data_IF_672910863787
#
_entry.id   IF_672910863787
#
_cell.length_a   1.000
_cell.length_b   1.000
_cell.length_c   1.000
_cell.angle_alpha   90.00
_cell.angle_beta   90.00
_cell.angle_gamma   90.00
#
_symmetry.space_group_name_H-M   'P 1'
#
loop_
_entity.id
_entity.type
_entity.pdbx_description
1 polymer ?
#
# COMPACT_ATOMS: atom_id res chain seq x y z
N UNK A 1 22.43 32.89 8.05
CA UNK A 1 23.10 31.60 8.06
C UNK A 1 21.63 30.82 8.83
N UNK A 2 21.03 30.75 10.56
CA UNK A 2 20.37 30.46 11.04
C UNK A 2 18.69 31.11 10.27
N UNK A 3 18.49 31.81 9.55
CA UNK A 3 17.55 31.96 9.19
C UNK A 3 17.30 30.98 7.91
N UNK A 4 18.27 30.79 7.18
CA UNK A 4 17.79 29.83 5.67
C UNK A 4 17.97 28.47 6.77
N UNK A 5 18.24 28.16 7.78
CA UNK A 5 18.19 26.50 8.17
C UNK A 5 16.90 26.48 8.77
N UNK A 6 16.18 27.77 9.28
CA UNK A 6 14.75 27.27 9.76
C UNK A 6 13.52 27.29 8.67
N UNK A 7 14.16 28.01 7.59
CA UNK A 7 13.38 27.99 6.73
C UNK A 7 13.10 26.57 6.04
N UNK A 8 14.49 25.69 5.83
CA UNK A 8 14.49 25.05 5.42
C UNK A 8 14.17 23.59 6.08
N UNK A 9 14.46 23.53 7.18
CA UNK A 9 12.88 22.63 8.30
C UNK A 9 12.17 22.78 7.91
N UNK A 10 11.46 23.95 7.91
CA UNK A 10 9.76 24.47 8.02
C UNK A 10 9.59 24.10 6.39
N UNK A 11 10.19 23.91 5.79
CA UNK A 11 9.56 23.52 4.20
C UNK A 11 9.70 21.72 4.18
N UNK A 12 10.86 21.35 4.78
CA UNK A 12 10.81 19.92 5.00
C UNK A 12 9.75 18.88 5.54
N UNK A 13 9.31 20.08 6.53
CA UNK A 13 8.11 19.35 7.41
C UNK A 13 6.71 19.39 7.24
N UNK A 14 6.27 21.05 6.41
CA UNK A 14 5.28 21.11 5.17
C UNK A 14 5.37 20.20 4.35
N UNK A 15 6.22 19.59 3.29
CA UNK A 15 6.26 18.81 2.21
C UNK A 15 6.13 17.63 3.26
N UNK A 16 6.67 17.17 4.38
CA UNK A 16 6.12 15.72 5.25
C UNK A 16 5.18 15.36 5.67
N UNK A 17 4.24 16.87 5.93
CA UNK A 17 2.86 17.11 6.58
C UNK A 17 1.45 17.03 5.14
N UNK A 18 2.54 17.66 3.93
CA UNK A 18 1.36 17.25 2.48
C UNK A 18 1.44 16.02 2.45
N UNK A 19 2.27 15.12 2.73
CA UNK A 19 2.24 13.84 1.85
C UNK A 19 1.91 12.84 2.98
N UNK A 20 1.83 13.25 4.16
CA UNK A 20 1.19 12.48 5.57
C UNK A 20 -0.24 11.50 4.84
N UNK A 21 0.38 10.28 5.36
CA UNK A 21 -1.46 9.63 5.06
C UNK A 21 -2.35 9.92 6.43
N UNK A 22 -3.12 10.86 6.57
CA UNK A 22 -3.51 11.17 7.65
C UNK A 22 -5.02 9.83 7.98
N UNK A 23 -4.75 8.76 8.78
CA UNK A 23 -5.79 8.01 9.39
C UNK A 23 -7.04 8.52 9.43
N UNK A 24 -7.51 8.98 9.30
CA UNK A 24 -9.09 9.93 10.17
C UNK A 24 -10.06 10.93 9.16
N UNK A 25 -9.81 10.18 7.85
CA UNK A 25 -10.82 11.12 7.24
C UNK A 25 -11.81 10.12 6.44
N UNK A 26 -12.36 9.16 7.49
CA UNK A 26 -13.85 8.55 7.10
C UNK A 26 -14.56 9.66 6.50
N UNK A 27 -15.06 9.88 5.55
CA UNK A 27 -15.77 10.59 5.10
C UNK A 27 -17.18 10.62 5.97
N UNK A 28 -17.66 11.53 6.39
CA UNK A 28 -18.60 11.79 7.16
C UNK A 28 -20.49 11.11 5.77
N UNK A 29 -20.28 10.15 6.16
CA UNK A 29 -21.43 9.76 5.30
C UNK A 29 -22.74 10.96 5.96
N UNK A 30 -23.13 12.02 5.06
CA UNK A 30 -24.30 12.74 5.30
C UNK A 30 -25.24 11.89 5.22
N UNK A 31 -26.36 11.97 6.18
CA UNK A 31 -27.40 11.49 6.29
C UNK A 31 -28.53 12.82 5.84
N UNK A 32 -28.63 12.22 4.32
CA UNK A 32 -29.75 13.44 4.05
C UNK A 32 -30.53 12.54 3.09
N UNK A 33 -31.55 12.86 2.92
CA UNK A 33 -32.99 12.19 3.13
C UNK A 33 -32.89 11.73 1.26
N UNK A 34 -33.84 10.33 1.43
CA UNK A 34 -34.09 9.68 0.50
C UNK A 34 -35.42 9.87 -0.03
N UNK A 35 -35.77 10.51 -0.83
CA UNK A 35 -36.70 9.67 -2.12
C UNK A 35 -36.73 8.48 -2.71
N UNK A 36 -37.11 7.56 -2.56
CA UNK A 36 -37.78 6.16 -2.94
C UNK A 36 -37.46 6.06 -4.62
N UNK A 37 -36.42 5.49 -5.21
CA UNK A 37 -36.59 4.99 -6.70
C UNK A 37 -35.98 3.61 -6.56
N UNK A 38 -36.47 2.35 -6.81
CA UNK A 38 -36.53 1.15 -7.55
C UNK A 38 -35.12 0.92 -7.86
N UNK A 39 -34.20 0.21 -7.48
CA UNK A 39 -33.61 -0.69 -7.95
C UNK A 39 -32.48 -0.61 -6.99
N UNK A 40 -32.84 -2.17 -5.96
CA UNK A 40 -31.05 -2.53 -5.62
C UNK A 40 -30.31 -2.75 -6.06
N UNK A 41 -29.26 -1.42 -5.43
CA UNK A 41 -27.66 -1.69 -5.94
C UNK A 41 -27.47 -3.28 -5.44
N UNK A 42 -27.41 -4.06 -5.92
CA UNK A 42 -26.63 -5.55 -5.70
C UNK A 42 -25.66 -4.65 -4.44
N UNK A 43 -25.90 -5.87 -3.61
CA UNK A 43 -23.76 -5.40 -2.77
C UNK A 43 -22.82 -5.32 -3.53
N UNK A 44 -21.96 -4.21 -3.65
CA UNK A 44 -20.91 -4.39 -4.49
C UNK A 44 -20.25 -5.15 -3.34
N UNK A 45 -19.54 -6.53 -4.07
CA UNK A 45 -18.88 -7.64 -3.12
C UNK A 45 -17.84 -6.78 -2.94
N UNK A 46 -17.13 -6.92 -2.01
CA UNK A 46 -15.78 -6.33 -2.32
C UNK A 46 -14.82 -7.13 -3.35
N UNK A 47 -14.48 -6.43 -4.24
CA UNK A 47 -13.55 -7.45 -5.51
C UNK A 47 -12.50 -7.92 -4.64
N UNK A 48 -13.34 -9.47 -4.15
CA UNK A 48 -12.37 -10.55 -3.74
C UNK A 48 -10.53 -9.63 -2.97
N UNK A 49 -10.99 -10.20 -1.37
CA UNK A 49 -9.64 -9.87 -0.33
C UNK A 49 -8.46 -10.72 -1.13
N UNK A 50 -7.44 -10.08 -1.22
CA UNK A 50 -6.42 -10.88 -1.62
C UNK A 50 -6.20 -12.10 -0.77
N UNK A 51 -6.10 -13.11 -1.27
CA UNK A 51 -5.59 -14.40 -0.53
C UNK A 51 -4.52 -14.79 -0.27
N UNK A 52 -3.36 -13.89 -0.89
CA UNK A 52 -2.22 -13.81 -0.20
C UNK A 52 -1.41 -12.34 -0.09
N UNK A 53 -0.28 -12.50 1.09
CA UNK A 53 0.43 -11.33 1.32
C UNK A 53 1.16 -10.67 -0.17
N UNK A 54 1.01 -11.42 -1.16
CA UNK A 54 2.16 -10.50 -2.23
C UNK A 54 0.91 -10.36 -2.60
N UNK A 55 -0.18 -10.07 -2.83
CA UNK A 55 -1.75 -9.91 -3.28
C UNK A 55 -1.65 -8.43 -2.64
N UNK A 56 -1.50 -8.50 -1.45
CA UNK A 56 -1.91 -7.28 -0.43
C UNK A 56 -0.73 -6.23 -0.81
N UNK A 57 0.47 -6.26 -0.96
CA UNK A 57 1.17 -5.90 -1.39
C UNK A 57 0.74 -4.89 -2.78
N UNK A 58 0.55 -5.64 -3.59
CA UNK A 58 0.10 -5.52 -4.68
C UNK A 58 -1.23 -4.61 -4.98
N UNK A 59 -2.01 -4.44 -4.33
CA UNK A 59 -3.02 -3.72 -3.98
C UNK A 59 -2.55 -2.41 -3.20
N UNK A 60 -1.74 -2.36 -2.17
CA UNK A 60 -1.33 -1.45 -1.48
C UNK A 60 -0.76 -0.12 -2.29
N UNK A 61 0.86 -0.94 -3.52
CA UNK A 61 1.26 -0.33 -4.21
C UNK A 61 0.38 0.13 -4.79
N UNK A 62 -0.79 -0.30 -5.80
CA UNK A 62 -1.28 0.56 -6.70
C UNK A 62 -2.07 1.31 -5.92
N UNK A 63 -2.55 1.30 -4.59
CA UNK A 63 -3.53 2.67 -4.06
C UNK A 63 -2.37 3.75 -3.73
N UNK A 64 -1.16 3.35 -4.10
CA UNK A 64 0.10 4.37 -3.24
C UNK A 64 0.23 4.53 -1.57
N UNK A 65 -0.18 3.15 -1.17
CA UNK A 65 -0.36 3.07 0.32
C UNK A 65 1.20 3.14 0.77
N UNK A 66 1.86 2.01 -0.34
CA UNK A 66 3.34 1.82 -0.27
C UNK A 66 4.29 2.22 -1.89
N UNK A 67 5.15 2.69 -1.16
CA UNK A 67 6.15 3.35 -2.10
C UNK A 67 6.72 1.74 -2.98
N UNK A 68 6.88 2.23 -4.72
CA UNK A 68 7.60 0.93 -5.29
C UNK A 68 9.27 0.78 -4.29
N UNK A 69 9.58 0.81 -3.80
CA UNK A 69 11.17 0.82 -2.76
C UNK A 69 10.86 -0.55 -1.73
N UNK A 70 9.61 0.46 -1.50
CA UNK A 70 8.98 -0.26 0.05
C UNK A 70 8.35 -1.94 -0.37
N UNK A 71 7.69 -1.68 -1.34
CA UNK A 71 6.77 -2.92 -2.09
C UNK A 71 8.57 -4.26 -2.60
N UNK A 72 9.54 -3.64 -2.86
CA UNK A 72 10.65 -4.11 -3.23
C UNK A 72 11.07 -5.19 -2.29
N UNK A 73 11.41 -4.13 -0.81
CA UNK A 73 11.79 -4.50 0.36
C UNK A 73 11.19 -5.60 1.01
N UNK A 74 9.47 -5.29 1.13
CA UNK A 74 8.91 -6.13 1.71
C UNK A 74 8.88 -7.47 0.91
N UNK A 75 8.99 -7.77 -0.37
CA UNK A 75 8.81 -9.31 -1.37
C UNK A 75 10.31 -10.07 -0.87
N UNK A 76 11.55 -9.14 -1.16
CA UNK A 76 12.76 -9.75 -0.62
C UNK A 76 12.49 -10.41 0.82
N UNK A 77 12.05 -9.96 1.45
CA UNK A 77 12.13 -10.27 3.01
C UNK A 77 10.64 -11.52 2.82
N UNK A 78 9.72 -11.51 2.25
CA UNK A 78 8.92 -12.59 1.96
C UNK A 78 9.81 -13.96 1.12
N UNK A 79 10.80 -13.48 0.14
CA UNK A 79 11.49 -14.68 -0.91
C UNK A 79 12.83 -15.24 0.04
N UNK A 80 12.67 -14.26 1.00
CA UNK A 80 14.18 -14.42 1.87
C UNK A 80 13.45 -15.62 3.13
N UNK A 81 11.89 -15.26 3.68
CA UNK A 81 11.73 -15.78 4.79
C UNK A 81 11.57 -17.38 4.05
N UNK A 82 10.67 -17.60 3.09
CA UNK A 82 10.74 -18.73 1.75
C UNK A 82 11.52 -19.74 1.63
N UNK A 83 12.66 -19.15 1.02
CA UNK A 83 14.09 -19.68 0.95
C UNK A 83 14.16 -20.32 1.96
N UNK A 84 14.40 -19.96 3.55
CA UNK A 84 14.48 -20.59 4.72
C UNK A 84 13.28 -21.70 5.10
N UNK A 85 12.59 -21.69 4.37
CA UNK A 85 11.20 -22.45 4.94
C UNK A 85 11.46 -23.66 4.03
N UNK A 86 11.54 -23.52 2.70
CA UNK A 86 11.15 -24.30 0.99
C UNK A 86 12.58 -23.96 0.43
N UNK A 87 14.34 -24.20 0.64
CA UNK A 87 15.33 -23.98 -0.06
C UNK A 87 14.99 -24.78 -1.32
N UNK A 88 15.75 -23.51 -2.43
CA UNK A 88 15.63 -24.05 -3.52
C UNK A 88 17.23 -24.72 -3.93
N UNK A 89 17.25 -26.04 -4.50
CA UNK A 89 18.42 -26.39 -4.87
C UNK A 89 18.32 -26.05 -6.41
N UNK A 90 19.74 -25.90 -6.30
CA UNK A 90 20.16 -25.28 -8.32
C UNK A 90 20.33 -26.70 -8.68
N UNK A 91 19.71 -27.01 -9.81
CA UNK A 91 20.17 -28.47 -10.49
C UNK A 91 21.76 -28.66 -11.03
N UNK A 92 22.43 -29.52 -11.19
CA UNK A 92 23.55 -29.50 -11.37
C UNK A 92 23.85 -29.26 -13.27
N UNK A 93 24.38 -28.37 -12.88
CA UNK A 93 25.06 -27.56 -14.48
C UNK A 93 25.22 -29.15 -15.36
N UNK A 94 24.53 -29.63 -16.78
CA UNK A 94 24.25 -30.34 -17.37
C UNK A 94 25.14 -29.94 -18.59
N UNK A 95 26.36 -29.83 -17.82
CA UNK A 95 27.98 -29.38 -19.48
C UNK A 95 27.93 -30.65 -20.17
N UNK A 96 27.43 -30.61 -21.45
CA UNK A 96 27.75 -32.00 -22.26
C UNK A 96 29.07 -32.46 -22.54
#
# INVERSE_FOLDING_TARGET
MMIVFVALIGLVVALGLAFWPWPGRAPAVGRAAVPEQAGRPEPVVPEKMPDSLEGVLTVQLMGGEISRRQYVRALERIAARDERRHPMSVPPDYRP
#
